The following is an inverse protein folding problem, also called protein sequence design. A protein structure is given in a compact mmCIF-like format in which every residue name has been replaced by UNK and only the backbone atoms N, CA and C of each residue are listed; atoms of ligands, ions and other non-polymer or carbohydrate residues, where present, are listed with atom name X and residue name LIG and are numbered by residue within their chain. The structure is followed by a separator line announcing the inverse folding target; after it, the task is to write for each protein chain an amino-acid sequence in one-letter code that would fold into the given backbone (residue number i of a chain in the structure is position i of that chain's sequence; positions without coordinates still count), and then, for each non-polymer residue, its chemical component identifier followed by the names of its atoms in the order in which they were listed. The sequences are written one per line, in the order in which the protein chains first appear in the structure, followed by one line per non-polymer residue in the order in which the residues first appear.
data_IF_844977991459
#
_entry.id   IF_844977991459
#
_cell.length_a   1.000
_cell.length_b   1.000
_cell.length_c   1.000
_cell.angle_alpha   90.00
_cell.angle_beta   90.00
_cell.angle_gamma   90.00
#
_symmetry.space_group_name_H-M   'P 1'
#
loop_
_entity.id
_entity.type
_entity.pdbx_description
1 polymer ?
#
# COMPACT_ATOMS: atom_id res chain seq x y z
N UNK A 1 -58.16 56.94 -8.69
CA UNK A 1 -57.49 55.57 -8.03
C UNK A 1 -57.64 55.20 -8.77
N UNK A 2 -55.94 54.76 -9.31
CA UNK A 2 -55.63 54.13 -10.05
C UNK A 2 -54.45 53.88 -10.29
N UNK A 3 -53.61 52.44 -9.78
CA UNK A 3 -52.52 52.05 -9.80
C UNK A 3 -52.21 51.73 -11.01
N UNK A 4 -50.72 52.00 -10.66
CA UNK A 4 -49.61 52.19 -11.99
C UNK A 4 -48.71 51.00 -11.96
N UNK A 5 -49.13 49.40 -12.24
CA UNK A 5 -47.88 48.60 -12.41
C UNK A 5 -46.63 48.39 -12.51
N UNK A 6 -46.06 48.25 -11.78
CA UNK A 6 -44.55 48.25 -11.86
C UNK A 6 -43.87 46.33 -12.85
N UNK A 7 -43.60 46.28 -13.81
CA UNK A 7 -43.42 45.72 -15.28
C UNK A 7 -41.64 45.20 -14.20
N UNK A 8 -42.21 43.21 -14.37
CA UNK A 8 -40.62 43.08 -13.59
C UNK A 8 -40.17 42.61 -14.91
N UNK A 9 -38.90 42.85 -15.43
CA UNK A 9 -38.46 42.57 -16.86
C UNK A 9 -37.29 41.00 -16.26
N UNK A 10 -38.00 40.40 -17.43
CA UNK A 10 -37.58 39.27 -18.09
C UNK A 10 -35.95 39.07 -17.89
N UNK A 11 -35.64 37.84 -16.93
CA UNK A 11 -33.81 37.68 -17.43
C UNK A 11 -33.50 36.72 -17.81
N UNK A 12 -33.32 36.90 -19.12
CA UNK A 12 -32.44 36.11 -20.07
C UNK A 12 -32.05 35.17 -19.75
N UNK A 13 -32.19 33.74 -20.55
CA UNK A 13 -31.30 32.43 -20.23
C UNK A 13 -29.80 32.40 -21.10
N UNK A 14 -28.83 33.10 -20.72
CA UNK A 14 -27.52 32.90 -20.86
C UNK A 14 -27.13 31.53 -21.24
N UNK A 15 -26.84 31.11 -21.98
CA UNK A 15 -26.34 29.61 -22.54
C UNK A 15 -25.03 29.59 -21.73
N UNK A 16 -24.90 28.33 -21.20
CA UNK A 16 -23.32 28.36 -20.91
C UNK A 16 -22.46 27.76 -21.80
N UNK A 17 -21.28 27.75 -22.23
CA UNK A 17 -20.23 27.47 -23.02
C UNK A 17 -19.81 26.44 -22.59
N UNK A 18 -20.12 24.92 -23.85
CA UNK A 18 -19.50 24.18 -23.97
C UNK A 18 -18.35 23.76 -23.04
N UNK A 19 -18.12 23.14 -22.42
CA UNK A 19 -16.57 22.50 -21.49
C UNK A 19 -15.74 21.97 -22.96
N UNK A 20 -14.82 22.79 -23.36
CA UNK A 20 -13.80 22.00 -24.26
C UNK A 20 -12.88 20.62 -23.83
N UNK A 21 -13.19 19.34 -24.12
CA UNK A 21 -12.95 18.16 -24.31
C UNK A 21 -11.32 18.77 -24.49
N UNK A 22 -10.27 18.43 -23.48
CA UNK A 22 -8.92 18.75 -23.14
C UNK A 22 -8.50 17.35 -24.61
N UNK A 23 -7.69 17.92 -25.16
CA UNK A 23 -6.62 16.49 -26.14
C UNK A 23 -6.06 15.78 -24.98
N UNK A 24 -6.24 13.92 -24.91
CA UNK A 24 -5.55 13.00 -24.86
C UNK A 24 -4.25 13.60 -24.17
N UNK A 25 -3.43 13.50 -23.23
CA UNK A 25 -1.95 14.05 -23.29
C UNK A 25 -1.26 12.11 -24.19
N UNK A 26 0.09 13.08 -24.31
CA UNK A 26 0.81 11.46 -25.00
C UNK A 26 0.25 10.28 -24.45
N UNK A 27 0.59 9.03 -25.11
CA UNK A 27 0.61 8.09 -24.84
C UNK A 27 1.92 7.59 -24.09
N UNK A 28 1.90 7.28 -23.21
CA UNK A 28 3.25 6.49 -22.21
C UNK A 28 3.33 5.63 -22.99
N UNK A 29 5.25 5.21 -23.50
CA UNK A 29 5.44 4.35 -24.01
C UNK A 29 5.61 3.35 -22.97
N UNK A 30 4.86 2.03 -23.39
CA UNK A 30 4.59 0.56 -22.84
C UNK A 30 5.96 -0.20 -22.29
N UNK A 31 6.13 -0.23 -21.26
CA UNK A 31 7.59 -0.42 -21.10
C UNK A 31 7.13 -2.35 -21.48
N UNK A 32 8.51 -2.64 -22.58
CA UNK A 32 8.38 -3.61 -23.62
C UNK A 32 8.82 -4.73 -22.78
N UNK A 33 8.11 -5.88 -23.28
CA UNK A 33 8.34 -6.84 -22.28
C UNK A 33 9.06 -7.84 -22.58
N UNK A 34 9.55 -7.84 -23.40
CA UNK A 34 10.80 -9.07 -23.91
C UNK A 34 12.31 -8.54 -23.36
N UNK A 35 12.89 -7.50 -23.53
CA UNK A 35 13.80 -7.13 -23.79
C UNK A 35 13.91 -5.83 -22.24
N UNK A 36 14.78 -6.15 -21.18
CA UNK A 36 15.07 -4.80 -20.18
C UNK A 36 15.44 -3.65 -21.37
N UNK A 37 14.86 -2.52 -20.81
CA UNK A 37 15.62 -1.20 -21.68
C UNK A 37 16.92 -1.19 -21.02
N UNK A 38 17.83 -0.34 -21.81
CA UNK A 38 18.86 0.26 -21.10
C UNK A 38 18.58 1.45 -20.26
N UNK A 39 19.74 2.06 -19.25
CA UNK A 39 19.04 2.75 -17.93
C UNK A 39 17.78 2.25 -17.12
N UNK A 40 17.67 1.00 -16.94
CA UNK A 40 16.83 0.32 -16.03
C UNK A 40 17.57 -1.17 -15.59
N UNK A 41 17.53 -1.34 -14.26
CA UNK A 41 17.44 -2.52 -13.57
C UNK A 41 16.53 -3.50 -13.54
N UNK A 42 16.83 -4.69 -13.39
CA UNK A 42 16.02 -5.74 -13.81
C UNK A 42 14.98 -5.89 -12.91
N UNK A 43 14.90 -5.09 -11.73
CA UNK A 43 14.18 -5.22 -10.82
C UNK A 43 12.75 -4.00 -11.04
N UNK A 44 13.53 -2.70 -11.46
CA UNK A 44 12.90 -1.58 -12.11
C UNK A 44 11.89 -2.03 -13.34
N UNK A 45 12.63 -2.67 -13.91
CA UNK A 45 11.56 -3.67 -15.00
C UNK A 45 10.58 -3.93 -14.53
N UNK A 46 10.59 -5.27 -13.75
CA UNK A 46 9.96 -6.13 -13.49
C UNK A 46 9.01 -5.28 -12.92
N UNK A 47 9.27 -4.51 -12.09
CA UNK A 47 8.16 -3.96 -11.29
C UNK A 47 7.36 -3.12 -12.27
N UNK A 48 8.18 -2.35 -12.83
CA UNK A 48 7.41 -1.55 -14.43
C UNK A 48 6.65 -2.54 -14.77
N UNK A 49 6.44 -3.00 -15.93
CA UNK A 49 5.51 -4.41 -15.84
C UNK A 49 4.40 -4.44 -14.80
N UNK A 50 4.34 -5.33 -13.76
CA UNK A 50 3.54 -5.29 -13.24
C UNK A 50 2.54 -4.28 -12.97
N UNK A 51 2.97 -3.25 -12.78
CA UNK A 51 1.97 -1.61 -12.57
C UNK A 51 1.16 -1.68 -13.79
N UNK A 52 2.25 -1.68 -15.36
CA UNK A 52 1.33 -1.81 -16.36
C UNK A 52 0.34 -3.46 -16.93
N UNK A 53 0.88 -4.41 -16.78
CA UNK A 53 0.10 -4.98 -16.75
C UNK A 53 -1.25 -5.19 -15.53
N UNK A 54 -1.14 -5.15 -14.39
CA UNK A 54 -1.97 -4.41 -13.63
C UNK A 54 -2.83 -3.33 -14.14
N UNK A 55 -2.54 -2.46 -14.45
CA UNK A 55 -3.73 -1.50 -14.97
C UNK A 55 -4.22 -1.94 -15.88
N UNK A 56 -3.75 -3.06 -17.58
CA UNK A 56 -4.79 -3.09 -18.03
C UNK A 56 -5.86 -4.15 -18.13
N UNK A 57 -5.56 -5.27 -16.20
CA UNK A 57 -6.63 -5.95 -16.36
C UNK A 57 -7.93 -5.64 -16.00
N UNK A 58 -8.86 -6.53 -16.19
CA UNK A 58 -10.20 -6.37 -16.32
C UNK A 58 -10.63 -7.20 -14.97
N UNK A 59 -9.92 -6.44 -13.59
CA UNK A 59 -10.10 -6.97 -12.66
C UNK A 59 -11.47 -6.52 -11.99
N UNK A 60 -12.25 -6.95 -10.90
CA UNK A 60 -13.09 -6.49 -10.23
C UNK A 60 -12.86 -5.93 -8.67
N UNK A 61 -13.26 -5.07 -8.66
CA UNK A 61 -12.02 -4.63 -7.06
C UNK A 61 -13.67 -3.83 -6.14
N UNK A 62 -13.08 -4.43 -5.28
CA UNK A 62 -14.02 -3.94 -3.88
C UNK A 62 -13.52 -3.57 -2.75
N UNK A 63 -13.39 -2.53 -2.08
CA UNK A 63 -13.62 -1.92 -0.92
C UNK A 63 -13.99 -2.05 0.38
N UNK A 64 -13.24 -2.98 1.03
CA UNK A 64 -13.22 -3.52 2.50
C UNK A 64 -13.05 -2.76 3.59
N UNK A 65 -12.57 -1.36 3.68
CA UNK A 65 -12.39 -0.82 5.01
C UNK A 65 -12.96 0.36 4.79
N UNK A 66 -12.64 1.33 5.63
CA UNK A 66 -13.10 2.41 5.81
C UNK A 66 -12.77 3.80 4.99
N UNK A 67 -11.33 3.40 4.67
CA UNK A 67 -10.39 4.44 3.71
C UNK A 67 -10.56 4.77 2.01
N UNK A 68 -10.75 5.71 1.52
CA UNK A 68 -10.71 5.58 0.44
C UNK A 68 -9.80 5.59 -0.09
N UNK A 69 -8.40 5.25 -0.03
CA UNK A 69 -7.71 5.11 -0.57
C UNK A 69 -6.31 4.22 0.46
N UNK A 70 -6.07 4.22 1.61
CA UNK A 70 -5.38 3.77 2.65
C UNK A 70 -6.56 2.45 3.06
N UNK A 71 -6.43 1.87 2.24
CA UNK A 71 -7.74 0.52 2.83
C UNK A 71 -7.54 -0.93 2.69
N UNK A 72 -8.11 -1.99 2.88
CA UNK A 72 -8.53 -3.25 2.35
C UNK A 72 -9.06 -3.10 1.01
N UNK A 73 -8.68 -4.05 -0.06
CA UNK A 73 -9.46 -3.89 -0.83
C UNK A 73 -9.66 -5.38 -1.43
N UNK A 74 -10.39 -6.12 -2.12
CA UNK A 74 -10.82 -7.43 -2.98
C UNK A 74 -10.62 -7.09 -3.72
N UNK A 75 -9.51 -8.09 -4.65
CA UNK A 75 -9.88 -7.81 -6.55
C UNK A 75 -9.74 -9.05 -6.77
N UNK A 76 -10.56 -9.58 -7.55
CA UNK A 76 -11.38 -10.48 -8.21
C UNK A 76 -10.84 -10.61 -9.27
N UNK A 77 -10.11 -11.98 -9.90
CA UNK A 77 -10.08 -12.07 -11.22
C UNK A 77 -11.48 -12.84 -11.83
N UNK A 78 -12.57 -12.20 -12.99
CA UNK A 78 -13.71 -12.98 -13.43
C UNK A 78 -13.23 -14.56 -14.14
N UNK A 79 -12.41 -14.16 -14.82
CA UNK A 79 -12.05 -15.29 -15.70
C UNK A 79 -11.58 -16.88 -14.49
N UNK A 80 -10.74 -16.45 -13.68
CA UNK A 80 -9.88 -17.68 -13.00
C UNK A 80 -10.72 -17.76 -11.68
N UNK A 81 -12.01 -16.91 -11.31
CA UNK A 81 -13.27 -16.74 -10.12
C UNK A 81 -12.14 -16.43 -8.85
N UNK A 82 -10.87 -16.68 -8.81
CA UNK A 82 -10.35 -16.06 -7.76
C UNK A 82 -10.04 -14.77 -7.06
N UNK A 83 -10.04 -14.41 -5.87
CA UNK A 83 -10.19 -13.80 -5.31
C UNK A 83 -9.09 -13.48 -4.33
N UNK A 84 -8.04 -12.24 -4.14
CA UNK A 84 -7.26 -11.76 -3.47
C UNK A 84 -7.28 -10.63 -2.26
N UNK A 85 -7.02 -10.16 -1.70
CA UNK A 85 -6.93 -9.41 -0.64
C UNK A 85 -5.88 -8.78 -1.00
N UNK A 86 -5.82 -7.10 -0.82
CA UNK A 86 -4.74 -6.61 -0.89
C UNK A 86 -5.05 -5.30 -0.25
N UNK A 87 -3.74 -4.98 0.55
CA UNK A 87 -3.59 -3.42 1.74
C UNK A 87 -2.88 -2.78 1.08
N UNK A 88 -3.35 -1.34 0.91
CA UNK A 88 -2.39 -0.21 0.54
C UNK A 88 -2.15 1.30 1.13
N UNK A 89 -0.75 1.05 1.45
CA UNK A 89 -0.34 1.80 2.23
C UNK A 89 0.70 3.18 1.54
N UNK A 90 0.67 2.67 0.50
CA UNK A 90 1.74 3.64 -0.15
C UNK A 90 1.87 3.16 -1.73
N UNK A 91 2.73 3.73 -2.56
CA UNK A 91 3.02 3.38 -3.98
C UNK A 91 4.26 2.67 -4.35
N UNK A 92 5.56 2.38 -3.24
CA UNK A 92 6.27 2.00 -3.35
C UNK A 92 6.11 0.37 -2.61
N UNK A 93 7.87 -0.52 -4.14
CA UNK A 93 7.33 -1.49 -3.32
C UNK A 93 7.83 -2.25 -1.79
N UNK A 94 7.10 -2.58 -1.68
CA UNK A 94 7.08 -2.77 0.01
C UNK A 94 6.45 -2.23 1.35
N UNK A 95 5.90 -1.12 0.36
CA UNK A 95 4.35 0.02 1.55
C UNK A 95 3.42 -1.05 1.31
N UNK A 96 2.77 -1.92 0.54
CA UNK A 96 1.79 -2.43 0.38
C UNK A 96 1.42 -3.81 0.37
N UNK A 97 0.67 -4.75 0.96
CA UNK A 97 0.49 -6.24 0.98
C UNK A 97 -0.68 -6.66 -0.20
N UNK A 98 -0.54 -7.90 -0.77
CA UNK A 98 -1.44 -8.69 -1.34
C UNK A 98 -0.80 -10.10 -0.83
N UNK A 99 -2.55 -10.77 -0.51
CA UNK A 99 -2.34 -12.30 -0.48
C UNK A 99 -1.91 -13.26 -1.98
N UNK A 100 -1.33 -13.10 -2.75
CA UNK A 100 -1.34 -13.75 -4.22
C UNK A 100 -0.22 -14.44 -3.82
N UNK A 101 -0.33 -15.56 -4.38
CA UNK A 101 1.31 -16.41 -4.44
C UNK A 101 2.57 -15.61 -5.19
N UNK A 102 2.32 -15.17 -6.36
CA UNK A 102 3.43 -13.94 -7.01
C UNK A 102 3.95 -13.26 -5.80
N UNK A 103 3.18 -12.46 -5.01
CA UNK A 103 3.46 -11.35 -4.19
C UNK A 103 3.95 -12.06 -2.97
N UNK A 104 3.87 -13.12 -2.63
CA UNK A 104 4.39 -14.10 -1.37
C UNK A 104 6.07 -14.29 -1.65
N UNK A 105 6.07 -15.14 -2.96
CA UNK A 105 7.34 -15.94 -3.36
C UNK A 105 8.32 -15.10 -4.31
N UNK A 106 7.97 -13.76 -4.90
CA UNK A 106 8.64 -12.70 -5.54
C UNK A 106 9.61 -11.95 -4.53
N UNK A 107 10.70 -11.45 -4.72
CA UNK A 107 11.66 -10.37 -4.23
C UNK A 107 11.35 -8.83 -4.41
N UNK A 108 9.79 -8.64 -4.82
CA UNK A 108 9.55 -6.92 -5.91
C UNK A 108 9.03 -6.16 -5.08
N UNK A 109 8.44 -6.86 -3.47
CA UNK A 109 7.70 -5.87 -3.14
C UNK A 109 6.37 -5.91 -3.33
N UNK A 110 6.04 -6.23 -4.67
CA UNK A 110 4.78 -5.74 -5.54
C UNK A 110 3.96 -7.10 -6.43
N UNK A 111 3.02 -6.71 -7.23
CA UNK A 111 2.27 -7.80 -7.63
C UNK A 111 1.56 -6.75 -8.60
N UNK A 112 0.71 -7.36 -9.51
CA UNK A 112 0.03 -7.22 -10.62
C UNK A 112 -1.42 -6.46 -10.02
N UNK A 113 -1.83 -7.40 -9.20
CA UNK A 113 -2.97 -6.87 -8.36
C UNK A 113 -2.28 -5.96 -7.44
N UNK A 114 -1.93 -4.90 -6.84
CA UNK A 114 -0.95 -4.19 -5.87
C UNK A 114 -1.25 -3.00 -7.01
N UNK A 115 -0.53 -3.26 -8.05
CA UNK A 115 -0.42 -2.51 -9.56
C UNK A 115 -1.72 -1.95 -10.05
N UNK A 116 -2.72 -3.26 -10.28
CA UNK A 116 -4.14 -2.56 -10.85
C UNK A 116 -4.86 -1.81 -9.64
N UNK A 117 -4.46 -1.97 -8.56
CA UNK A 117 -5.86 -1.33 -7.35
C UNK A 117 -5.03 -0.28 -7.28
N UNK A 118 -3.63 0.13 -7.53
CA UNK A 118 -2.36 1.89 -7.51
C UNK A 118 -3.54 2.58 -8.46
N UNK A 119 -3.25 1.88 -9.58
CA UNK A 119 -3.97 2.58 -11.23
C UNK A 119 -5.18 2.61 -11.05
N UNK A 120 -6.48 2.23 -10.20
CA UNK A 120 -7.72 2.52 -9.95
C UNK A 120 -8.04 3.89 -9.13
N UNK A 121 -7.15 3.67 -7.64
CA UNK A 121 -6.60 4.34 -6.68
C UNK A 121 -6.79 6.06 -7.28
N UNK A 122 -5.40 6.19 -7.91
CA UNK A 122 -5.01 7.07 -8.75
C UNK A 122 -6.11 8.02 -9.79
N UNK A 123 -6.73 7.30 -9.82
CA UNK A 123 -7.63 8.37 -11.40
C UNK A 123 -9.13 8.77 -10.30
N UNK A 124 -9.03 8.87 -8.66
CA UNK A 124 -9.52 8.94 -8.10
C UNK A 124 -9.52 10.75 -7.60
N UNK A 125 -10.14 11.53 -7.67
CA UNK A 125 -9.65 12.56 -7.01
C UNK A 125 -8.92 12.73 -5.50
N UNK A 126 -7.91 13.43 -5.41
CA UNK A 126 -7.55 14.02 -3.90
C UNK A 126 -6.42 12.49 -3.95
N UNK A 127 -6.56 11.29 -4.31
CA UNK A 127 -5.62 9.84 -4.14
C UNK A 127 -4.77 10.01 -4.45
N UNK A 128 -3.77 10.77 -5.41
CA UNK A 128 -2.58 11.07 -5.61
C UNK A 128 -1.58 12.17 -4.39
N UNK A 129 -2.65 13.15 -4.41
CA UNK A 129 -1.81 13.79 -3.50
C UNK A 129 -2.19 13.61 -1.65
N UNK A 130 -2.81 12.27 -1.85
CA UNK A 130 -3.00 11.14 -0.01
C UNK A 130 -1.88 10.50 -0.23
N UNK A 131 -1.49 9.80 -1.19
CA UNK A 131 -0.41 8.37 -1.59
C UNK A 131 0.65 9.32 -1.40
N UNK A 132 0.89 10.49 -2.21
CA UNK A 132 1.70 11.26 -1.78
C UNK A 132 2.38 12.12 -0.33
N UNK A 133 1.50 12.22 0.27
CA UNK A 133 1.37 12.68 1.61
C UNK A 133 1.62 11.24 3.04
N UNK A 134 1.55 10.17 2.18
CA UNK A 134 1.90 8.81 2.82
C UNK A 134 0.93 8.41 3.96
N UNK A 135 0.51 7.29 4.48
CA UNK A 135 0.12 6.61 5.05
C UNK A 135 0.57 7.08 6.66
N UNK A 136 -0.73 7.21 7.55
CA UNK A 136 -0.49 8.06 8.97
C UNK A 136 -1.67 6.72 9.47
N UNK A 137 -0.98 5.69 10.22
CA UNK A 137 -1.95 4.51 10.96
C UNK A 137 -2.89 5.11 12.61
N UNK A 138 -3.82 4.63 12.72
CA UNK A 138 -4.24 5.37 13.62
C UNK A 138 -4.03 4.15 15.13
N UNK A 139 -3.17 3.32 14.66
CA UNK A 139 -2.48 2.91 15.89
C UNK A 139 -0.86 2.00 15.04
N UNK A 140 -0.19 1.98 15.68
CA UNK A 140 1.28 1.22 15.67
C UNK A 140 0.93 -0.15 14.78
N UNK A 141 1.53 -0.43 14.57
CA UNK A 141 1.13 -1.65 13.66
C UNK A 141 2.83 -1.89 13.42
N UNK A 142 3.06 -3.83 13.05
CA UNK A 142 4.19 -4.64 13.20
C UNK A 142 3.86 -5.55 12.37
N UNK A 143 4.20 -5.01 11.05
CA UNK A 143 4.35 -5.90 9.69
C UNK A 143 5.81 -6.35 9.10
N UNK A 144 5.16 -7.41 7.83
CA UNK A 144 6.47 -7.79 7.31
C UNK A 144 6.49 -7.05 5.59
N UNK A 145 7.81 -6.34 5.64
CA UNK A 145 7.59 -5.69 3.95
C UNK A 145 8.41 -6.70 3.30
N UNK A 146 7.94 -6.92 2.68
CA UNK A 146 8.33 -7.88 1.35
C UNK A 146 9.04 -6.85 0.16
N UNK A 147 10.33 -7.49 0.05
CA UNK A 147 10.92 -7.18 -1.04
C UNK A 147 12.50 -8.04 -1.29
N UNK A 148 13.54 -7.14 -1.77
CA UNK A 148 14.88 -8.02 -2.14
C UNK A 148 15.28 -9.21 -0.74
N UNK A 149 14.57 -8.13 0.41
CA UNK A 149 14.55 -9.46 1.72
C UNK A 149 13.10 -8.86 2.67
N UNK A 150 12.97 -10.13 3.14
CA UNK A 150 11.66 -9.52 4.01
C UNK A 150 12.48 -9.20 5.88
N UNK A 151 11.88 -7.74 6.08
CA UNK A 151 11.64 -6.94 7.20
C UNK A 151 10.61 -7.02 8.01
N UNK A 152 10.86 -7.24 9.30
CA UNK A 152 9.75 -7.51 10.46
C UNK A 152 10.20 -5.53 10.29
N UNK A 153 9.34 -5.20 9.85
CA UNK A 153 8.33 -3.33 10.57
C UNK A 153 7.70 -3.05 11.12
N UNK A 154 8.63 -1.93 12.49
CA UNK A 154 7.47 -1.17 13.51
C UNK A 154 7.19 0.50 12.77
N UNK A 155 5.75 0.76 12.43
CA UNK A 155 5.55 1.65 12.12
C UNK A 155 4.60 2.23 13.10
N UNK A 156 4.80 3.68 13.81
CA UNK A 156 4.55 4.15 14.65
C UNK A 156 2.85 4.61 14.06
N UNK A 157 2.02 4.97 15.43
CA UNK A 157 1.05 5.48 14.87
C UNK A 157 0.95 7.09 14.42
N UNK A 158 0.23 7.84 13.70
CA UNK A 158 0.23 9.15 13.82
C UNK A 158 1.31 10.22 14.94
N UNK A 159 0.57 9.76 16.20
CA UNK A 159 1.24 10.43 17.36
C UNK A 159 2.64 10.40 17.89
N UNK A 160 3.28 9.41 16.39
CA UNK A 160 4.90 9.07 17.15
C UNK A 160 4.96 7.85 18.14
N UNK A 161 3.81 7.67 18.54
CA UNK A 161 3.60 6.27 19.54
C UNK A 161 4.50 6.03 21.08
N UNK A 162 4.31 7.58 21.26
CA UNK A 162 5.53 8.01 22.67
C UNK A 162 5.30 6.22 23.63
N UNK A 163 4.48 6.09 24.67
CA UNK A 163 4.86 4.87 24.91
C UNK A 163 5.60 3.58 24.76
N UNK A 164 5.33 3.58 23.57
CA UNK A 164 6.48 2.54 22.64
C UNK A 164 7.97 3.03 22.64
N UNK A 165 8.30 4.15 22.39
CA UNK A 165 9.09 4.80 21.83
C UNK A 165 10.39 3.97 22.47
N UNK A 166 10.90 4.33 23.77
CA UNK A 166 11.91 3.54 24.10
C UNK A 166 11.95 1.92 24.12
N UNK A 167 10.98 1.61 24.14
CA UNK A 167 11.04 0.04 23.75
C UNK A 167 11.23 -0.35 22.30
N UNK A 168 10.78 0.03 21.98
CA UNK A 168 11.18 0.29 20.27
C UNK A 168 12.40 0.65 19.65
N UNK A 169 13.33 1.74 20.13
CA UNK A 169 14.55 2.00 19.84
C UNK A 169 15.53 1.06 20.11
N UNK A 170 15.10 0.41 20.91
CA UNK A 170 16.24 -1.17 21.61
C UNK A 170 16.00 -2.38 20.48
N UNK A 171 15.12 -2.20 19.90
CA UNK A 171 14.75 -3.61 18.87
C UNK A 171 14.46 -3.50 17.79
N UNK A 172 13.67 -2.15 17.05
CA UNK A 172 13.96 -1.42 16.09
C UNK A 172 15.55 -0.85 15.66
N UNK A 173 15.84 -0.86 14.06
CA UNK A 173 16.91 0.31 13.75
C UNK A 173 15.76 1.95 13.33
N UNK A 174 16.43 3.07 12.83
CA UNK A 174 15.97 4.07 12.61
C UNK A 174 15.12 4.05 11.31
N UNK A 175 15.37 3.00 10.19
CA UNK A 175 14.36 2.90 9.30
C UNK A 175 13.10 1.70 9.92
N UNK A 176 13.33 1.58 10.88
CA UNK A 176 11.68 0.69 11.53
C UNK A 176 12.19 -0.85 11.65
N UNK A 177 13.55 -1.04 10.85
CA UNK A 177 13.27 -2.47 10.54
C UNK A 177 14.28 -3.31 12.16
N UNK A 178 13.46 -4.56 12.31
CA UNK A 178 13.78 -5.25 13.19
C UNK A 178 15.30 -5.76 13.32
N UNK A 179 15.99 -5.21 14.38
CA UNK A 179 17.68 -5.82 14.71
C UNK A 179 17.61 -7.17 14.08
N UNK A 180 18.95 -7.92 13.69
CA UNK A 180 19.19 -9.11 13.44
C UNK A 180 18.98 -9.98 14.73
N UNK A 181 19.87 -9.62 15.82
CA UNK A 181 20.07 -9.96 17.49
C UNK A 181 18.76 -9.69 17.85
N UNK A 182 17.71 -9.05 17.58
CA UNK A 182 15.95 -8.67 18.55
C UNK A 182 15.23 -9.71 18.09
N UNK A 183 15.46 -10.44 16.64
CA UNK A 183 14.42 -11.65 16.45
C UNK A 183 14.52 -12.90 17.65
N UNK A 184 15.66 -13.10 18.14
CA UNK A 184 15.53 -13.96 19.38
C UNK A 184 14.86 -13.50 20.77
N UNK A 185 14.06 -12.43 20.69
CA UNK A 185 13.99 -11.82 21.45
C UNK A 185 12.54 -11.28 21.57
N UNK A 186 12.07 -11.23 19.99
CA UNK A 186 11.08 -10.66 19.49
C UNK A 186 9.51 -10.92 20.19
N UNK A 187 9.26 -12.17 21.20
CA UNK A 187 7.57 -12.32 21.62
C UNK A 187 8.23 -11.38 23.06
N UNK A 188 9.23 -11.11 23.71
CA UNK A 188 9.32 -10.45 24.70
C UNK A 188 9.09 -8.84 24.49
N UNK A 189 9.64 -8.63 23.31
CA UNK A 189 9.42 -7.30 23.32
C UNK A 189 7.96 -7.31 22.72
N UNK A 190 7.10 -7.81 21.95
CA UNK A 190 6.12 -8.14 21.59
C UNK A 190 4.85 -8.06 22.89
N UNK A 191 4.85 -8.85 23.88
CA UNK A 191 4.52 -8.45 25.25
C UNK A 191 4.61 -7.14 25.80
N UNK A 192 5.68 -6.87 26.15
CA UNK A 192 5.93 -5.78 26.65
C UNK A 192 5.11 -5.03 26.06
N UNK A 193 5.37 -4.46 24.58
CA UNK A 193 4.47 -3.79 23.50
C UNK A 193 3.16 -3.68 23.56
N UNK A 194 2.56 -4.76 23.80
CA UNK A 194 1.15 -4.95 23.88
C UNK A 194 0.79 -5.08 25.52
N UNK A 195 1.55 -4.68 26.57
CA UNK A 195 0.83 -3.75 27.60
C UNK A 195 0.98 -2.73 28.04
N UNK A 196 2.48 -2.10 27.07
CA UNK A 196 2.10 -0.97 27.52
C UNK A 196 1.03 0.21 26.17
N UNK A 197 0.86 -0.90 25.10
CA UNK A 197 -0.43 -0.22 24.12
C UNK A 197 -0.97 -1.42 23.44
N UNK A 198 -2.39 -1.39 24.10
CA UNK A 198 -3.16 -2.34 23.84
C UNK A 198 -3.86 -2.02 22.06
N UNK A 199 -3.57 -0.63 21.54
CA UNK A 199 -3.92 -0.81 20.41
C UNK A 199 -2.23 -1.38 19.31
N UNK A 200 -1.62 -1.40 19.57
CA UNK A 200 -0.52 -2.12 18.90
C UNK A 200 -0.92 -3.36 18.06
N UNK A 201 -0.99 -3.58 16.74
CA UNK A 201 -1.26 -4.17 15.80
C UNK A 201 -0.06 -4.99 15.48
N UNK A 202 0.05 -6.51 15.60
CA UNK A 202 0.92 -7.19 15.16
C UNK A 202 0.37 -8.27 14.08
N UNK A 203 1.00 -7.98 12.63
CA UNK A 203 0.59 -9.23 11.70
C UNK A 203 1.03 -9.93 11.89
N UNK A 204 0.04 -11.01 11.44
CA UNK A 204 0.15 -12.60 11.15
C UNK A 204 1.62 -13.07 10.72
N UNK A 205 1.44 -12.49 9.28
CA UNK A 205 2.85 -12.82 8.65
C UNK A 205 4.31 -12.56 9.36
N UNK A 206 4.21 -11.59 9.72
CA UNK A 206 5.58 -10.95 10.69
C UNK A 206 5.65 -11.79 11.55
N UNK A 207 4.62 -12.67 12.56
CA UNK A 207 5.09 -13.20 14.04
C UNK A 207 5.55 -14.65 12.86
N UNK A 208 4.63 -15.41 12.01
CA UNK A 208 5.37 -16.13 11.12
C UNK A 208 6.67 -16.55 10.73
N UNK A 209 7.12 -15.33 10.12
CA UNK A 209 8.19 -14.53 9.72
C UNK A 209 9.38 -14.55 10.60
N UNK A 210 9.02 -14.25 11.95
CA UNK A 210 10.09 -14.56 13.04
C UNK A 210 10.22 -15.90 13.75
N UNK A 211 9.18 -16.40 13.30
CA UNK A 211 9.31 -18.14 13.91
C UNK A 211 10.18 -19.07 12.57
N UNK A 212 9.91 -18.57 11.83
CA UNK A 212 10.87 -19.18 10.55
C UNK A 212 12.25 -18.86 11.18
N UNK A 213 12.71 -17.57 11.19
CA UNK A 213 14.18 -16.72 11.43
C UNK A 213 14.65 -17.64 12.13
N UNK A 214 14.10 -17.65 13.58
CA UNK A 214 14.23 -18.27 14.73
C UNK A 214 14.67 -19.99 14.75
N UNK A 215 13.84 -20.77 14.17
CA UNK A 215 13.88 -22.13 13.56
C UNK A 215 15.24 -22.35 12.63
N UNK A 216 15.26 -21.49 11.64
CA UNK A 216 16.58 -21.30 11.06
C UNK A 216 17.88 -21.58 11.60
N UNK A 217 17.77 -20.11 12.65
CA UNK A 217 18.49 -20.13 13.27
C UNK A 217 19.20 -21.43 14.59
N UNK A 218 18.71 -21.98 15.30
CA UNK A 218 18.42 -23.15 16.18
C UNK A 218 19.15 -24.48 15.13
N UNK A 219 18.45 -24.54 13.88
CA UNK A 219 18.90 -25.32 12.80
C UNK A 219 20.43 -25.51 12.36
N UNK A 220 21.26 -24.37 12.14
CA UNK A 220 22.33 -23.90 12.15
C UNK A 220 23.11 -24.30 13.20
N UNK A 221 22.65 -24.26 14.42
CA UNK A 221 23.29 -24.26 15.90
C UNK A 221 23.27 -25.56 15.79
N UNK A 222 22.68 -26.12 15.25
CA UNK A 222 22.56 -27.85 15.40
C UNK A 222 23.61 -28.94 14.56
N UNK A 223 23.62 -28.19 13.54
CA UNK A 223 24.42 -28.94 12.10
C UNK A 223 26.05 -28.49 12.21
N UNK A 224 26.32 -27.28 12.93
CA UNK A 224 27.37 -26.92 13.28
C UNK A 224 28.34 -27.52 14.73
#
# INVERSE_FOLDING_TARGET
MSATAVQVGSVSRGDRPAARRGRPGPARRKTPYRRKPEGMTLEQWQIALRHEFGADQKYRLKNLGGGPVFSEFAVSNPQSARTYRIVIRGRNPGDSFCNCPDFAVNTLGTCKHVGFVLSRLERKPGARSALERGFHPAHPEIFLRYGAKRDVVFRAAGDGSPSLRGLVSRHFGADGALKPEAYARFETFLREASSRDRALRCYEDALAYVAQVRDQARLRERVD
#
